data_IF_652629992138
#
_entry.id   IF_652629992138
#
_cell.length_a   1.000
_cell.length_b   1.000
_cell.length_c   1.000
_cell.angle_alpha   90.00
_cell.angle_beta   90.00
_cell.angle_gamma   90.00
#
_symmetry.space_group_name_H-M   'P 1'
#
loop_
_entity.id
_entity.type
_entity.pdbx_description
1 polymer ?
#
# COMPACT_ATOMS: atom_id res chain seq x y z
N UNK A 1 33.13 40.98 38.88
CA UNK A 1 32.40 39.76 39.08
C UNK A 1 31.34 39.62 38.42
N UNK A 2 31.79 38.31 37.44
CA UNK A 2 31.19 37.97 36.16
C UNK A 2 30.05 36.68 36.31
N UNK A 3 29.16 36.82 36.50
CA UNK A 3 28.52 35.43 36.97
C UNK A 3 27.77 34.86 35.54
N UNK A 4 28.55 33.71 35.36
CA UNK A 4 28.53 33.08 33.95
C UNK A 4 26.83 32.19 34.28
N UNK A 5 26.09 32.91 33.69
CA UNK A 5 24.69 31.98 33.67
C UNK A 5 24.76 30.50 32.84
N UNK A 6 24.96 29.47 33.23
CA UNK A 6 24.66 28.57 33.26
C UNK A 6 23.20 28.17 32.39
N UNK A 7 23.53 27.78 31.08
CA UNK A 7 21.91 27.28 30.62
C UNK A 7 21.10 26.00 30.89
N UNK A 8 19.92 25.97 31.63
CA UNK A 8 20.26 24.37 32.17
C UNK A 8 19.57 23.46 30.73
N UNK A 9 20.39 21.90 31.24
CA UNK A 9 20.57 21.39 30.14
C UNK A 9 18.97 19.95 30.13
N UNK A 10 18.11 20.57 30.72
CA UNK A 10 16.97 19.73 30.72
C UNK A 10 16.43 19.86 29.47
N UNK A 11 15.67 20.65 29.18
CA UNK A 11 15.56 20.52 27.27
C UNK A 11 16.07 19.58 26.18
N UNK A 12 17.30 19.41 26.76
CA UNK A 12 17.87 18.40 25.44
C UNK A 12 17.93 17.37 25.27
N UNK A 13 17.84 16.74 26.87
CA UNK A 13 17.40 15.17 26.87
C UNK A 13 16.00 15.14 26.66
N UNK A 14 14.69 15.91 26.43
CA UNK A 14 13.37 15.99 25.99
C UNK A 14 13.49 15.33 24.84
N UNK A 15 14.78 16.15 23.87
CA UNK A 15 14.78 16.04 22.61
C UNK A 15 15.16 15.08 21.97
N UNK A 16 16.45 14.32 23.00
CA UNK A 16 17.15 13.53 22.47
C UNK A 16 16.44 12.14 22.61
N UNK A 17 15.03 11.88 23.53
CA UNK A 17 14.73 10.81 23.82
C UNK A 17 13.55 10.80 23.07
N UNK A 18 13.33 11.89 22.19
CA UNK A 18 11.87 11.85 21.20
C UNK A 18 12.78 11.42 20.11
N UNK A 19 13.95 11.96 19.53
CA UNK A 19 14.94 11.51 18.71
C UNK A 19 15.44 9.94 18.56
N UNK A 20 15.53 9.30 19.98
CA UNK A 20 15.88 7.95 19.90
C UNK A 20 14.82 6.93 19.67
N UNK A 21 13.13 8.02 20.02
CA UNK A 21 12.01 7.32 20.19
C UNK A 21 11.85 7.08 18.66
N UNK A 22 12.22 8.34 17.76
CA UNK A 22 11.60 8.34 16.15
C UNK A 22 12.79 7.29 15.47
N UNK A 23 13.68 6.88 15.81
CA UNK A 23 15.20 5.78 15.16
C UNK A 23 14.56 4.71 15.87
N UNK A 24 14.04 4.36 16.49
CA UNK A 24 13.88 3.04 17.26
C UNK A 24 13.09 2.44 16.06
N UNK A 25 11.82 3.05 15.64
CA UNK A 25 10.84 2.74 14.70
C UNK A 25 11.25 3.39 13.28
N UNK A 26 12.59 3.53 12.58
CA UNK A 26 13.33 3.87 11.72
C UNK A 26 12.82 5.48 10.85
N UNK A 27 13.59 6.32 10.80
CA UNK A 27 13.31 7.47 10.27
C UNK A 27 12.55 7.20 8.90
N UNK A 28 10.97 7.68 8.97
CA UNK A 28 9.88 8.06 8.08
C UNK A 28 10.63 8.06 6.55
N UNK A 29 10.57 7.02 5.59
CA UNK A 29 10.86 6.96 4.23
C UNK A 29 10.94 8.23 3.90
N UNK A 30 11.58 8.91 2.60
CA UNK A 30 11.20 9.91 2.06
C UNK A 30 9.85 9.57 1.34
N UNK A 31 9.06 10.45 1.11
CA UNK A 31 7.85 10.17 0.06
C UNK A 31 8.22 9.35 -0.60
N UNK A 32 7.47 8.72 -1.33
CA UNK A 32 7.56 7.78 -2.78
C UNK A 32 6.59 8.26 -3.15
N UNK A 33 6.76 9.08 -4.49
CA UNK A 33 5.68 9.18 -5.49
C UNK A 33 4.89 8.28 -5.97
N UNK A 34 3.72 7.80 -5.54
CA UNK A 34 3.09 6.18 -6.04
C UNK A 34 2.43 6.99 -7.34
N UNK A 35 2.70 5.89 -8.29
CA UNK A 35 1.93 6.24 -9.37
C UNK A 35 0.49 5.39 -9.56
N UNK A 36 -0.39 6.07 -10.75
CA UNK A 36 -2.03 5.94 -10.30
C UNK A 36 -1.88 4.87 -10.80
N UNK A 37 -2.96 4.18 -11.14
CA UNK A 37 -3.27 2.50 -11.47
C UNK A 37 -4.43 2.57 -12.06
N UNK A 38 -4.62 1.92 -12.76
CA UNK A 38 -5.78 1.43 -13.82
C UNK A 38 -6.12 0.20 -13.30
N UNK A 39 -7.70 0.13 -13.66
CA UNK A 39 -8.80 -1.32 -13.37
C UNK A 39 -8.10 -2.37 -15.08
N UNK A 40 -7.65 -3.19 -14.16
CA UNK A 40 -7.98 -4.22 -15.76
C UNK A 40 -8.95 -4.28 -16.50
N UNK A 41 -9.41 -4.14 -17.24
CA UNK A 41 -10.70 -4.69 -18.61
C UNK A 41 -11.14 -5.98 -18.11
N UNK A 42 -9.91 -7.04 -18.32
CA UNK A 42 -10.37 -8.50 -17.89
C UNK A 42 -9.55 -8.91 -17.12
N UNK A 43 -10.05 -8.51 -15.27
CA UNK A 43 -8.83 -9.36 -14.05
C UNK A 43 -8.74 -10.75 -14.14
N UNK A 44 -9.77 -11.19 -15.16
CA UNK A 44 -9.86 -12.74 -15.26
C UNK A 44 -8.54 -13.80 -16.32
N UNK A 45 -8.22 -12.66 -17.07
CA UNK A 45 -7.87 -13.20 -18.48
C UNK A 45 -5.93 -13.91 -17.60
N UNK A 46 -5.49 -13.57 -17.30
CA UNK A 46 -4.63 -14.28 -16.58
C UNK A 46 -4.94 -15.79 -16.38
N UNK A 47 -5.50 -15.78 -15.26
CA UNK A 47 -5.56 -17.35 -15.07
C UNK A 47 -6.46 -18.30 -15.79
N UNK A 48 -7.11 -17.35 -16.92
CA UNK A 48 -8.02 -18.50 -17.42
C UNK A 48 -6.83 -18.61 -18.61
N UNK A 49 -6.19 -17.98 -18.98
CA UNK A 49 -4.96 -18.45 -20.33
C UNK A 49 -4.16 -19.38 -19.41
N UNK A 50 -3.97 -19.85 -18.75
CA UNK A 50 -3.80 -20.81 -17.68
C UNK A 50 -4.04 -21.98 -18.15
N UNK A 51 -5.46 -22.38 -18.84
CA UNK A 51 -6.06 -23.44 -18.30
C UNK A 51 -6.88 -24.14 -17.79
N UNK A 52 -7.37 -25.16 -17.66
CA UNK A 52 -7.64 -26.00 -16.69
C UNK A 52 -7.15 -26.48 -15.85
N UNK A 53 -7.56 -25.78 -14.56
CA UNK A 53 -6.83 -26.26 -13.13
C UNK A 53 -6.42 -27.17 -12.41
N UNK A 54 -5.44 -28.19 -12.25
CA UNK A 54 -5.34 -29.32 -11.60
C UNK A 54 -5.34 -29.46 -10.56
N UNK A 55 -7.10 -29.58 -10.58
CA UNK A 55 -7.98 -29.98 -9.28
C UNK A 55 -8.69 -30.88 -9.13
N UNK A 56 -8.45 -32.39 -8.97
CA UNK A 56 -9.12 -33.61 -9.12
C UNK A 56 -10.29 -33.55 -8.64
N UNK A 57 -11.40 -33.86 -9.08
CA UNK A 57 -12.89 -33.75 -9.33
C UNK A 57 -13.82 -32.25 -8.90
N UNK A 58 -12.86 -30.87 -9.38
CA UNK A 58 -13.13 -29.89 -9.06
C UNK A 58 -13.00 -28.65 -10.66
N UNK A 59 -12.21 -29.23 -11.41
CA UNK A 59 -11.38 -28.88 -12.67
C UNK A 59 -12.30 -27.75 -13.38
N UNK A 60 -13.47 -28.48 -13.36
CA UNK A 60 -15.01 -28.19 -14.09
C UNK A 60 -15.31 -26.70 -13.59
N UNK A 61 -15.70 -26.60 -11.98
CA UNK A 61 -16.43 -25.99 -11.59
C UNK A 61 -15.17 -24.73 -10.75
N UNK A 62 -14.18 -24.85 -10.85
CA UNK A 62 -13.07 -23.87 -10.20
C UNK A 62 -12.82 -22.87 -11.07
N UNK A 63 -12.56 -22.95 -12.26
CA UNK A 63 -12.39 -21.68 -13.30
C UNK A 63 -13.97 -20.62 -12.36
N UNK A 64 -15.11 -20.79 -12.34
CA UNK A 64 -15.99 -19.96 -12.27
C UNK A 64 -15.71 -19.49 -11.09
N UNK A 65 -15.30 -19.93 -9.98
CA UNK A 65 -14.85 -18.96 -8.42
C UNK A 65 -13.80 -18.39 -9.03
N UNK A 66 -12.59 -18.91 -9.46
CA UNK A 66 -11.51 -17.77 -10.00
C UNK A 66 -12.02 -16.42 -10.58
N UNK A 67 -12.83 -16.53 -11.60
CA UNK A 67 -13.68 -15.49 -12.44
C UNK A 67 -13.90 -14.64 -11.25
N UNK A 68 -15.03 -14.86 -10.45
CA UNK A 68 -15.85 -14.35 -9.44
C UNK A 68 -14.87 -13.52 -8.45
N UNK A 69 -13.84 -14.10 -7.61
CA UNK A 69 -12.77 -13.72 -6.92
C UNK A 69 -12.10 -12.40 -7.46
N UNK A 70 -11.51 -12.90 -8.61
CA UNK A 70 -10.65 -11.70 -9.50
C UNK A 70 -11.39 -10.75 -10.00
N UNK A 71 -12.74 -10.74 -10.25
CA UNK A 71 -12.98 -9.43 -10.52
C UNK A 71 -13.88 -8.94 -9.26
N UNK A 72 -14.27 -9.91 -7.80
CA UNK A 72 -14.22 -8.92 -6.60
C UNK A 72 -13.00 -8.24 -6.51
N UNK A 73 -11.96 -8.83 -6.63
CA UNK A 73 -10.47 -8.53 -5.98
C UNK A 73 -10.02 -7.18 -6.78
N UNK A 74 -10.38 -7.23 -8.41
CA UNK A 74 -10.24 -5.89 -8.77
C UNK A 74 -10.92 -4.74 -8.45
N UNK A 75 -12.29 -5.33 -8.38
CA UNK A 75 -13.15 -4.13 -8.08
C UNK A 75 -12.70 -3.22 -6.93
N UNK A 76 -12.58 -4.08 -5.86
CA UNK A 76 -11.86 -3.55 -4.03
C UNK A 76 -10.75 -2.81 -4.37
N UNK A 77 -9.54 -3.46 -5.38
CA UNK A 77 -8.22 -2.95 -5.47
C UNK A 77 -8.71 -1.29 -6.55
N UNK A 78 -9.21 -1.05 -7.10
CA UNK A 78 -10.20 0.46 -7.27
C UNK A 78 -10.56 0.74 -6.80
N UNK A 79 -11.72 0.91 -5.57
CA UNK A 79 -11.90 1.44 -4.85
C UNK A 79 -11.14 1.84 -3.36
N UNK A 80 -10.09 1.36 -3.58
CA UNK A 80 -9.07 1.64 -2.47
C UNK A 80 -8.54 2.46 -3.16
N UNK A 81 -8.09 2.34 -4.22
CA UNK A 81 -7.67 3.44 -5.41
C UNK A 81 -7.87 4.17 -5.14
N UNK A 82 -9.43 4.48 -5.48
CA UNK A 82 -9.91 5.46 -5.93
C UNK A 82 -9.73 6.64 -4.29
N UNK A 83 -9.82 6.08 -3.27
CA UNK A 83 -9.79 6.92 -1.91
C UNK A 83 -8.68 7.51 -1.67
N UNK A 84 -7.77 6.76 -2.22
CA UNK A 84 -6.25 7.19 -2.14
C UNK A 84 -5.79 8.04 -3.18
N UNK A 85 -6.63 8.50 -4.07
CA UNK A 85 -6.42 9.58 -5.28
C UNK A 85 -5.39 8.70 -6.12
N UNK A 86 -5.22 7.74 -6.27
CA UNK A 86 -4.10 6.86 -7.02
C UNK A 86 -5.60 6.14 -8.13
N UNK A 87 -6.38 5.93 -8.49
CA UNK A 87 -6.95 5.51 -9.55
C UNK A 87 -6.98 6.32 -10.98
N UNK A 88 -6.46 6.14 -11.92
CA UNK A 88 -6.92 6.44 -13.00
C UNK A 88 -8.37 6.46 -13.42
N UNK A 89 -8.83 7.43 -13.56
CA UNK A 89 -10.16 7.98 -14.37
C UNK A 89 -10.23 8.06 -16.02
N UNK A 90 -12.04 7.91 -16.39
CA UNK A 90 -11.74 8.37 -17.81
C UNK A 90 -11.89 9.64 -18.16
N UNK A 91 -11.75 10.57 -16.96
CA UNK A 91 -11.73 11.75 -17.30
C UNK A 91 -10.00 12.33 -17.35
N UNK A 92 -9.04 11.22 -17.16
CA UNK A 92 -7.37 11.24 -17.04
C UNK A 92 -7.27 11.18 -18.64
N UNK A 93 -7.65 10.77 -19.57
CA UNK A 93 -7.47 9.78 -20.91
C UNK A 93 -7.67 10.91 -21.63
#
# INVERSE_FOLDING_TARGET
MSSRRRKSPARSKTARRAAAAADFWGTEPDQVEVPRIRRSDDPSAVVRSLGQPPLPGRDAVAPHYYEAIYEKAAGVAAALAATAGLLVTDDDA
#
